data_IF_421114402750
#
_entry.id   IF_421114402750
#
_cell.length_a   1.000
_cell.length_b   1.000
_cell.length_c   1.000
_cell.angle_alpha   90.00
_cell.angle_beta   90.00
_cell.angle_gamma   90.00
#
_symmetry.space_group_name_H-M   'P 1'
#
loop_
_entity.id
_entity.type
_entity.pdbx_description
1 polymer ?
#
# COMPACT_ATOMS: atom_id res chain seq x y z
N UNK A 1 -15.74 -0.39 19.05
CA UNK A 1 -15.08 0.62 18.32
C UNK A 1 -14.88 -0.17 17.37
N UNK A 2 -15.08 0.35 16.01
CA UNK A 2 -15.81 0.09 14.78
C UNK A 2 -14.22 -0.55 14.06
N UNK A 3 -13.69 -1.63 13.99
CA UNK A 3 -12.80 -2.09 12.93
C UNK A 3 -13.65 -2.60 11.64
N UNK A 4 -13.76 -1.04 10.68
CA UNK A 4 -14.56 -1.65 9.50
C UNK A 4 -13.43 -2.25 8.68
N UNK A 5 -14.00 -3.65 8.37
CA UNK A 5 -13.53 -4.07 6.99
C UNK A 5 -13.86 -3.40 5.88
N UNK A 6 -12.82 -3.03 5.47
CA UNK A 6 -12.73 -2.12 3.98
C UNK A 6 -13.26 -2.94 2.98
N UNK A 7 -13.87 -2.69 2.96
CA UNK A 7 -14.70 -3.67 1.39
C UNK A 7 -14.52 -2.62 0.02
N UNK A 8 -13.54 -3.43 -0.64
CA UNK A 8 -13.03 -2.22 -1.89
C UNK A 8 -14.13 -2.71 -2.57
N UNK A 9 -14.71 -1.46 -3.69
CA UNK A 9 -15.67 -1.85 -4.84
C UNK A 9 -14.95 -1.80 -6.16
N UNK A 10 -14.96 -3.24 -6.23
CA UNK A 10 -14.46 -3.97 -8.51
C UNK A 10 -14.68 -5.09 -8.56
N UNK A 11 -16.03 -5.41 -8.51
CA UNK A 11 -16.26 -6.45 -9.28
C UNK A 11 -18.16 -6.56 -9.68
N UNK A 12 -17.92 -5.94 -10.39
CA UNK A 12 -19.50 -5.59 -11.65
C UNK A 12 -19.05 -6.73 -12.88
N UNK A 13 -19.95 -7.77 -12.59
CA UNK A 13 -19.67 -8.94 -14.12
C UNK A 13 -20.58 -8.37 -14.81
N UNK A 14 -19.62 -7.89 -15.82
CA UNK A 14 -19.83 -7.44 -17.67
C UNK A 14 -20.63 -8.83 -18.12
N UNK A 15 -21.74 -8.54 -18.56
CA UNK A 15 -22.34 -9.72 -20.06
C UNK A 15 -21.71 -9.71 -20.66
N UNK A 16 -22.16 -11.53 -20.50
CA UNK A 16 -21.28 -12.06 -22.02
C UNK A 16 -21.40 -11.51 -23.42
N UNK A 17 -21.15 -12.05 -24.80
CA UNK A 17 -21.16 -11.74 -26.05
C UNK A 17 -22.05 -12.25 -26.48
N UNK A 18 -22.42 -11.45 -27.85
CA UNK A 18 -23.35 -11.53 -29.08
C UNK A 18 -22.36 -11.73 -29.94
N UNK A 19 -22.47 -12.92 -30.92
CA UNK A 19 -21.69 -13.27 -32.58
C UNK A 19 -22.41 -12.34 -33.58
N UNK A 20 -21.39 -12.30 -34.49
CA UNK A 20 -21.36 -11.78 -35.57
C UNK A 20 -20.38 -11.28 -36.64
N UNK A 21 -20.13 -12.46 -37.32
CA UNK A 21 -20.32 -11.81 -39.06
C UNK A 21 -18.88 -11.41 -38.99
N UNK A 22 -18.60 -12.77 -40.39
CA UNK A 22 -16.92 -12.80 -41.25
C UNK A 22 -16.95 -11.53 -42.37
N UNK A 23 -15.76 -10.94 -42.32
CA UNK A 23 -15.56 -10.24 -43.32
C UNK A 23 -14.05 -10.38 -43.57
N UNK A 24 -13.56 -11.15 -44.92
CA UNK A 24 -12.38 -11.21 -45.98
C UNK A 24 -11.67 -9.84 -46.46
N UNK A 25 -10.57 -9.33 -46.33
CA UNK A 25 -9.38 -9.23 -47.38
C UNK A 25 -8.08 -9.52 -46.81
N UNK A 26 -7.46 -8.94 -48.32
CA UNK A 26 -6.25 -9.49 -48.46
C UNK A 26 -5.56 -8.17 -48.60
N UNK A 27 -4.16 -8.26 -48.25
CA UNK A 27 -3.58 -6.60 -48.68
C UNK A 27 -2.20 -6.17 -47.82
N UNK A 28 -0.85 -6.93 -48.35
CA UNK A 28 0.60 -5.76 -48.54
C UNK A 28 0.61 -5.65 -47.03
N UNK A 29 1.83 -6.01 -46.55
CA UNK A 29 2.49 -5.08 -45.51
C UNK A 29 4.03 -4.20 -46.63
N UNK A 30 4.23 -2.95 -46.18
CA UNK A 30 5.31 -2.16 -46.56
C UNK A 30 6.14 -2.54 -45.45
N UNK A 31 7.59 -2.36 -45.67
CA UNK A 31 9.00 -2.51 -45.32
C UNK A 31 9.42 -1.40 -44.62
N UNK A 32 9.98 -0.90 -43.42
CA UNK A 32 10.66 0.10 -42.72
C UNK A 32 10.92 1.57 -42.73
N UNK A 33 10.64 2.49 -41.89
CA UNK A 33 11.72 3.96 -42.16
C UNK A 33 11.60 3.84 -41.09
N UNK A 34 13.19 4.63 -40.47
CA UNK A 34 13.51 4.96 -39.29
C UNK A 34 13.39 5.86 -38.14
N UNK A 35 13.12 5.56 -36.91
CA UNK A 35 14.07 6.50 -36.15
C UNK A 35 13.14 7.76 -35.87
N UNK A 36 12.09 8.00 -34.98
CA UNK A 36 12.02 8.97 -33.98
C UNK A 36 11.51 8.36 -32.80
N UNK A 37 12.60 8.27 -31.74
CA UNK A 37 13.00 8.01 -31.00
C UNK A 37 12.91 9.64 -30.68
N UNK A 38 12.30 10.04 -29.08
CA UNK A 38 11.72 11.33 -28.64
C UNK A 38 12.95 11.36 -27.65
N UNK A 39 13.90 12.22 -28.31
CA UNK A 39 14.85 12.38 -26.83
C UNK A 39 14.00 11.86 -25.36
N UNK A 40 14.26 11.20 -24.07
CA UNK A 40 13.93 11.36 -22.50
C UNK A 40 12.73 10.98 -22.07
N UNK A 41 12.10 9.90 -22.70
CA UNK A 41 11.08 9.71 -21.41
C UNK A 41 12.16 9.12 -19.89
N UNK A 42 12.59 9.98 -19.39
CA UNK A 42 12.86 9.08 -17.71
C UNK A 42 11.64 7.95 -17.49
N UNK A 43 12.70 6.93 -17.74
CA UNK A 43 11.31 5.66 -17.18
C UNK A 43 10.62 6.02 -15.99
N UNK A 44 9.44 6.64 -16.10
CA UNK A 44 8.70 7.33 -14.27
C UNK A 44 8.96 5.45 -13.69
N UNK A 45 9.58 5.42 -12.56
CA UNK A 45 9.33 3.89 -11.79
C UNK A 45 8.23 4.09 -10.70
N UNK A 46 7.38 3.79 -10.78
CA UNK A 46 6.29 3.53 -9.81
C UNK A 46 6.82 3.03 -8.72
N UNK A 47 6.39 4.01 -7.31
CA UNK A 47 6.66 3.43 -6.17
C UNK A 47 5.50 3.39 -5.33
N UNK A 48 5.73 2.74 -4.49
CA UNK A 48 4.87 2.27 -3.08
C UNK A 48 5.10 3.63 -2.04
N UNK A 49 3.64 4.18 -1.87
CA UNK A 49 3.50 4.59 -0.78
C UNK A 49 2.69 4.64 0.34
N UNK A 50 3.20 4.46 1.63
CA UNK A 50 2.29 4.16 2.59
C UNK A 50 1.90 5.37 3.81
N UNK A 51 0.64 5.87 3.32
CA UNK A 51 0.68 7.19 4.08
C UNK A 51 -0.55 7.32 5.48
N UNK A 52 0.09 8.20 5.79
CA UNK A 52 -1.14 8.39 6.82
C UNK A 52 -1.87 9.62 6.58
N UNK A 53 -3.10 9.30 6.15
CA UNK A 53 -4.53 10.40 5.85
C UNK A 53 -4.76 10.92 7.32
N UNK A 54 -5.70 11.81 7.25
CA UNK A 54 -6.65 12.49 8.10
C UNK A 54 -7.49 13.57 7.97
N UNK A 55 -8.52 13.32 8.83
CA UNK A 55 -9.72 14.29 8.42
C UNK A 55 -10.75 14.27 9.41
N UNK A 56 -12.62 14.50 9.28
CA UNK A 56 -13.16 14.23 10.02
C UNK A 56 -14.12 13.01 9.12
N UNK A 57 -14.55 13.43 10.20
CA UNK A 57 -16.13 12.06 10.52
C UNK A 57 -17.31 12.68 11.24
N UNK A 58 -18.54 12.63 10.31
CA UNK A 58 -19.20 13.44 11.19
C UNK A 58 -20.18 12.84 12.67
N UNK A 59 -19.64 11.52 12.84
CA UNK A 59 -19.67 10.58 13.70
C UNK A 59 -18.40 10.64 15.46
N UNK A 60 -17.25 11.13 14.81
CA UNK A 60 -16.14 10.90 15.55
C UNK A 60 -16.32 12.49 16.23
N UNK A 61 -16.15 12.44 17.38
CA UNK A 61 -15.78 13.94 18.13
C UNK A 61 -14.49 14.60 17.92
N UNK A 62 -13.29 13.96 17.37
CA UNK A 62 -12.26 14.20 16.90
C UNK A 62 -11.69 13.89 16.02
N UNK A 63 -10.75 14.37 15.02
CA UNK A 63 -10.36 14.21 13.96
C UNK A 63 -10.02 12.96 13.93
N UNK A 64 -10.11 12.06 12.72
CA UNK A 64 -9.84 10.21 12.71
C UNK A 64 -8.54 10.32 11.60
N UNK A 65 -7.47 9.45 12.15
CA UNK A 65 -6.65 9.13 11.02
C UNK A 65 -6.86 7.69 10.48
N UNK A 66 -6.27 7.37 9.00
CA UNK A 66 -6.11 5.74 8.42
C UNK A 66 -4.23 5.91 7.81
N UNK A 67 -4.80 4.58 7.70
CA UNK A 67 -3.40 4.25 6.62
C UNK A 67 -3.52 3.86 5.83
N UNK A 68 -2.88 4.59 4.43
CA UNK A 68 -3.15 3.73 2.89
C UNK A 68 -2.29 3.40 2.50
N UNK A 69 -1.83 2.38 1.84
CA UNK A 69 -1.05 1.91 0.56
C UNK A 69 -0.96 2.36 -0.77
N UNK A 70 -0.76 3.31 -1.47
CA UNK A 70 -1.22 3.49 -2.80
C UNK A 70 0.41 3.46 -3.58
N UNK A 71 0.27 2.80 -5.01
CA UNK A 71 1.45 3.08 -6.17
C UNK A 71 1.33 4.38 -7.02
N UNK A 72 2.04 5.25 -6.99
CA UNK A 72 2.05 6.32 -8.01
C UNK A 72 3.81 6.67 -8.31
N UNK A 73 3.57 7.61 -9.10
CA UNK A 73 5.66 7.81 -9.54
C UNK A 73 5.86 9.25 -8.32
N UNK A 74 4.78 9.75 -8.23
CA UNK A 74 5.00 10.47 -6.88
C UNK A 74 4.12 11.05 -6.13
N UNK A 75 3.62 11.50 -5.14
CA UNK A 75 2.69 11.24 -3.74
C UNK A 75 1.94 12.43 -3.73
N UNK A 76 2.10 13.23 -4.90
CA UNK A 76 1.09 13.74 -5.25
C UNK A 76 -0.36 13.24 -6.24
N UNK A 77 0.69 12.38 -6.90
CA UNK A 77 0.09 11.29 -8.17
C UNK A 77 -1.00 10.63 -7.47
N UNK A 78 -0.23 9.92 -6.18
CA UNK A 78 -1.62 8.96 -5.05
C UNK A 78 -2.70 9.97 -4.84
N UNK A 79 -2.81 11.44 -5.11
CA UNK A 79 -4.11 12.20 -4.53
C UNK A 79 -5.59 11.06 -5.11
N UNK A 80 -5.88 11.24 -6.36
CA UNK A 80 -6.82 10.83 -6.54
C UNK A 80 -6.92 9.62 -6.00
N UNK A 81 -6.67 8.49 -5.95
CA UNK A 81 -6.58 7.30 -5.02
C UNK A 81 -6.93 7.27 -3.58
N UNK A 82 -6.44 8.34 -3.34
CA UNK A 82 -6.61 8.57 -1.37
C UNK A 82 -7.56 9.58 -1.33
N UNK A 83 -8.45 10.08 -2.30
CA UNK A 83 -9.61 10.59 -2.24
C UNK A 83 -10.64 9.62 -2.09
N UNK A 84 -10.55 8.59 -3.11
CA UNK A 84 -11.18 7.59 -3.82
C UNK A 84 -11.60 7.07 -2.44
N UNK A 85 -10.51 6.69 -1.74
CA UNK A 85 -10.34 5.56 -0.75
C UNK A 85 -11.00 6.02 0.78
N UNK A 86 -11.39 7.59 1.22
CA UNK A 86 -10.99 8.05 1.82
C UNK A 86 -13.04 8.16 2.65
N UNK A 87 -12.78 7.69 3.79
CA UNK A 87 -14.31 7.26 3.97
C UNK A 87 -14.89 8.40 5.11
N UNK A 88 -14.01 9.12 5.37
CA UNK A 88 -14.50 10.51 6.45
C UNK A 88 -15.23 11.95 5.76
N UNK A 89 -15.53 13.03 5.91
CA UNK A 89 -15.84 14.14 4.92
C UNK A 89 -15.03 14.32 3.91
N UNK A 90 -15.55 14.22 2.84
CA UNK A 90 -14.58 14.14 1.70
C UNK A 90 -13.43 15.49 1.72
N UNK A 91 -13.82 16.96 2.10
CA UNK A 91 -13.67 18.03 1.84
C UNK A 91 -12.35 18.67 2.90
N UNK A 92 -12.42 17.16 4.29
CA UNK A 92 -11.54 17.13 5.40
C UNK A 92 -10.09 16.86 5.27
N UNK A 93 -9.73 16.07 3.87
CA UNK A 93 -8.96 14.65 4.04
C UNK A 93 -7.97 15.84 3.78
N UNK A 94 -6.79 15.31 4.64
CA UNK A 94 -4.95 15.74 4.53
C UNK A 94 -4.28 14.37 4.78
N UNK A 95 -2.79 15.23 4.23
CA UNK A 95 -1.79 14.15 4.28
C UNK A 95 -1.26 14.31 5.88
N UNK A 96 -0.53 13.83 6.79
CA UNK A 96 0.05 13.65 8.13
C UNK A 96 1.73 13.30 8.00
N UNK A 97 1.93 12.46 6.77
CA UNK A 97 2.81 11.91 6.68
C UNK A 97 2.69 10.74 5.79
N UNK A 98 3.95 10.43 5.50
CA UNK A 98 4.31 9.23 4.15
C UNK A 98 5.33 8.61 4.26
N UNK A 99 5.51 7.44 3.77
CA UNK A 99 6.93 6.65 3.64
C UNK A 99 6.87 6.35 1.96
N UNK A 100 7.93 6.97 1.71
CA UNK A 100 8.48 5.92 -0.12
C UNK A 100 9.09 4.89 0.31
N UNK A 101 8.69 3.79 0.10
CA UNK A 101 8.93 2.57 0.52
C UNK A 101 9.66 1.94 -0.94
N UNK A 102 11.45 2.17 -0.91
CA UNK A 102 12.53 1.60 -1.97
C UNK A 102 13.11 0.51 -0.92
N UNK A 103 12.88 0.35 0.16
CA UNK A 103 14.11 -0.59 0.69
C UNK A 103 13.44 -0.68 2.27
N UNK A 104 12.97 -2.22 2.18
CA UNK A 104 12.55 -2.70 4.10
C UNK A 104 12.99 -3.44 4.61
N UNK A 105 13.70 -3.30 5.63
CA UNK A 105 14.51 -4.92 6.26
C UNK A 105 15.16 -5.86 5.66
N UNK A 106 15.90 -4.99 5.28
CA UNK A 106 17.66 -5.35 4.25
C UNK A 106 16.98 -5.64 2.74
N UNK A 107 15.90 -5.35 2.42
CA UNK A 107 15.28 -5.71 0.80
C UNK A 107 15.23 -4.52 0.19
N UNK A 108 15.21 -4.51 -1.26
CA UNK A 108 14.67 -3.56 -2.13
C UNK A 108 13.34 -3.93 -2.29
N UNK A 109 12.59 -2.86 -2.46
CA UNK A 109 11.07 -3.05 -2.85
C UNK A 109 10.73 -2.54 -4.01
N UNK A 110 10.49 -3.84 -5.12
CA UNK A 110 10.32 -3.30 -6.87
C UNK A 110 8.90 -3.58 -6.69
N UNK A 111 8.16 -2.26 -7.76
CA UNK A 111 7.09 -3.08 -8.69
C UNK A 111 7.01 -3.37 -9.87
N UNK A 112 6.54 -4.60 -9.99
CA UNK A 112 5.94 -5.24 -11.41
C UNK A 112 5.12 -5.08 -11.94
N UNK A 113 4.40 -4.11 -12.99
CA UNK A 113 3.02 -3.96 -13.28
C UNK A 113 2.26 -5.82 -13.67
N UNK A 114 1.55 -6.47 -13.50
CA UNK A 114 0.37 -7.63 -13.06
C UNK A 114 0.28 -8.27 -11.89
N UNK A 115 -0.28 -9.97 -11.49
CA UNK A 115 -0.40 -10.37 -11.10
C UNK A 115 0.98 -11.15 -10.75
N UNK A 116 1.46 -11.62 -9.11
CA UNK A 116 2.57 -12.44 -9.47
C UNK A 116 2.28 -14.19 -10.51
N UNK A 117 3.29 -14.72 -10.58
CA UNK A 117 3.12 -15.61 -11.42
C UNK A 117 2.67 -17.29 -10.79
N UNK A 118 3.84 -16.82 -9.23
CA UNK A 118 3.43 -17.76 -8.52
C UNK A 118 3.79 -17.12 -6.76
N UNK A 119 3.35 -17.39 -5.58
CA UNK A 119 3.45 -16.67 -4.56
C UNK A 119 5.22 -16.09 -3.92
N UNK A 120 5.31 -15.49 -3.88
CA UNK A 120 6.95 -14.63 -3.48
C UNK A 120 7.62 -15.57 -2.02
N UNK A 121 8.50 -16.07 -2.36
CA UNK A 121 9.14 -16.52 -0.78
C UNK A 121 8.81 -15.49 -0.11
N UNK A 122 9.44 -14.06 -0.40
CA UNK A 122 8.84 -12.82 0.60
C UNK A 122 7.89 -12.38 0.53
N UNK A 123 6.93 -11.42 1.36
CA UNK A 123 6.41 -10.77 1.21
C UNK A 123 6.61 -9.49 2.15
N UNK A 124 5.87 -8.27 1.75
CA UNK A 124 5.74 -7.21 2.63
C UNK A 124 4.85 -7.41 3.53
N UNK A 125 4.93 -6.84 4.93
CA UNK A 125 4.21 -6.80 5.84
C UNK A 125 4.13 -5.25 6.96
N UNK A 126 2.91 -4.80 6.83
CA UNK A 126 2.71 -3.92 7.92
C UNK A 126 2.32 -4.30 9.14
N UNK A 127 2.82 -3.55 9.69
CA UNK A 127 2.48 -4.44 11.41
C UNK A 127 1.94 -2.76 11.96
N UNK A 128 0.55 -2.98 12.39
CA UNK A 128 -0.03 -1.85 13.35
C UNK A 128 0.56 -2.35 14.74
N UNK A 129 1.39 -1.85 15.64
CA UNK A 129 1.44 -2.72 16.75
C UNK A 129 1.07 -1.61 18.31
N UNK A 130 0.12 -1.96 18.81
CA UNK A 130 -0.25 -1.28 19.63
C UNK A 130 0.38 -1.72 21.19
N UNK A 131 0.04 -0.56 21.99
CA UNK A 131 0.50 -0.88 23.04
C UNK A 131 0.48 0.68 24.26
N UNK A 132 0.81 0.45 25.77
CA UNK A 132 0.60 1.22 26.55
C UNK A 132 1.92 1.25 27.50
N UNK A 133 2.11 2.62 27.48
CA UNK A 133 2.91 3.09 28.54
C UNK A 133 2.42 3.48 29.66
N UNK A 134 2.89 3.59 30.60
CA UNK A 134 2.28 3.76 32.23
C UNK A 134 2.44 5.25 32.28
N UNK A 135 1.27 6.19 32.54
CA UNK A 135 1.63 7.53 32.89
C UNK A 135 0.97 8.42 31.54
N UNK A 136 1.17 7.51 30.13
CA UNK A 136 0.59 8.52 29.19
C UNK A 136 -1.18 7.90 28.88
N UNK A 137 -1.91 9.04 28.79
CA UNK A 137 -2.95 8.87 28.37
C UNK A 137 -3.27 8.18 26.87
N UNK A 138 -3.95 7.24 26.79
CA UNK A 138 -4.08 6.16 25.30
C UNK A 138 -3.20 5.43 24.83
N UNK A 139 -3.26 4.69 23.83
CA UNK A 139 -2.80 3.75 23.13
C UNK A 139 -1.68 4.28 22.67
N UNK A 140 -1.19 3.92 22.33
CA UNK A 140 0.32 4.28 20.97
C UNK A 140 0.48 3.27 20.28
N UNK A 141 0.96 3.28 19.42
CA UNK A 141 1.04 2.29 18.33
C UNK A 141 2.19 2.68 17.66
N UNK A 142 3.32 1.30 17.17
CA UNK A 142 4.27 1.43 16.14
C UNK A 142 4.02 0.51 15.10
N UNK A 143 4.42 1.78 13.53
CA UNK A 143 4.17 1.03 12.87
C UNK A 143 5.48 0.46 11.93
N UNK A 144 5.20 -0.77 11.62
CA UNK A 144 6.29 -1.40 11.15
C UNK A 144 6.24 -1.95 9.72
N UNK A 145 7.31 -1.62 9.02
CA UNK A 145 7.50 -2.55 8.03
C UNK A 145 8.40 -3.62 7.93
N UNK A 146 7.96 -4.63 7.69
CA UNK A 146 8.97 -5.92 7.50
C UNK A 146 8.74 -6.70 6.61
N UNK A 147 9.91 -7.43 6.16
CA UNK A 147 9.99 -8.20 5.39
C UNK A 147 10.04 -10.05 6.15
N UNK A 148 8.69 -11.09 5.10
CA UNK A 148 9.14 -11.91 5.72
C UNK A 148 8.20 -13.23 5.34
N UNK A 149 8.52 -14.70 5.53
CA UNK A 149 8.05 -15.10 4.30
C UNK A 149 5.99 -15.95 5.01
N UNK A 150 6.13 -15.67 6.43
CA UNK A 150 4.90 -16.07 7.01
C UNK A 150 4.21 -14.97 8.54
N UNK A 151 2.97 -14.79 8.12
CA UNK A 151 2.33 -13.56 9.13
C UNK A 151 3.24 -13.85 10.65
N UNK A 152 3.46 -15.35 11.14
CA UNK A 152 3.64 -15.25 12.47
C UNK A 152 5.11 -15.13 13.13
N UNK A 153 6.12 -15.34 12.03
CA UNK A 153 7.33 -15.24 11.95
C UNK A 153 7.13 -13.24 11.99
N UNK A 154 6.94 -12.72 11.39
CA UNK A 154 6.77 -11.00 11.57
C UNK A 154 6.56 -10.66 12.90
N UNK A 155 4.72 -11.35 12.83
CA UNK A 155 4.13 -11.10 14.06
C UNK A 155 5.57 -10.93 15.29
N UNK A 156 6.49 -12.44 15.71
CA UNK A 156 6.91 -12.32 16.33
C UNK A 156 8.18 -11.47 16.64
N UNK A 157 8.63 -11.20 15.46
CA UNK A 157 9.58 -9.80 15.21
C UNK A 157 9.27 -8.54 15.40
N UNK A 158 8.72 -8.59 14.91
CA UNK A 158 7.45 -7.30 15.60
C UNK A 158 7.18 -7.11 16.91
N UNK A 159 6.66 -7.66 17.42
CA UNK A 159 6.49 -7.51 18.83
C UNK A 159 7.82 -8.08 19.85
N UNK A 160 9.11 -7.75 19.48
CA UNK A 160 10.49 -7.85 20.08
C UNK A 160 10.88 -6.30 19.95
N UNK A 161 10.13 -5.66 18.72
CA UNK A 161 10.73 -4.32 18.49
C UNK A 161 9.89 -3.17 20.40
N UNK A 162 9.09 -3.86 20.71
CA UNK A 162 8.77 -2.77 21.84
C UNK A 162 8.67 -3.52 22.86
N UNK A 163 9.51 -4.39 23.47
CA UNK A 163 9.59 -5.13 24.82
C UNK A 163 8.89 -4.81 26.05
N UNK A 164 9.04 -3.35 25.86
CA UNK A 164 8.39 -2.42 27.14
C UNK A 164 7.00 -2.07 27.31
N UNK A 165 6.58 -2.04 26.22
CA UNK A 165 4.59 -1.72 26.29
C UNK A 165 4.39 -3.31 26.67
N UNK A 166 3.09 -2.72 27.62
CA UNK A 166 2.33 -3.07 28.27
C UNK A 166 0.62 -3.17 27.70
N UNK A 167 -0.27 -4.49 27.98
CA UNK A 167 -1.59 -3.94 27.83
C UNK A 167 -1.82 -5.09 26.31
N UNK A 168 -0.92 -5.98 25.84
CA UNK A 168 -1.20 -6.71 24.86
C UNK A 168 -1.87 -7.74 25.46
N UNK A 169 -3.51 -7.11 24.98
CA UNK A 169 -4.50 -8.00 25.04
C UNK A 169 -4.96 -9.02 23.99
N UNK A 170 -5.00 -10.58 24.23
CA UNK A 170 -6.27 -11.07 23.42
C UNK A 170 -7.08 -12.15 24.26
N UNK A 171 -7.89 -10.84 24.32
CA UNK A 171 -8.78 -11.28 25.48
C UNK A 171 -10.21 -10.33 25.11
N UNK A 172 -11.16 -10.77 24.05
CA UNK A 172 -12.69 -10.52 23.62
C UNK A 172 -13.01 -9.61 22.66
N UNK A 173 -12.89 -10.40 21.31
CA UNK A 173 -13.47 -9.58 20.41
C UNK A 173 -13.12 -8.86 19.81
N UNK A 174 -11.48 -8.08 19.83
CA UNK A 174 -10.88 -7.27 18.62
C UNK A 174 -9.53 -7.82 19.24
N UNK A 175 -8.76 -7.43 17.79
CA UNK A 175 -7.15 -7.55 17.70
C UNK A 175 -6.98 -6.49 17.31
N UNK A 176 -6.47 -6.03 18.91
CA UNK A 176 -5.81 -4.11 18.86
C UNK A 176 -4.71 -4.67 17.53
N UNK A 177 -3.87 -5.62 17.65
CA UNK A 177 -2.60 -5.28 16.51
C UNK A 177 -2.92 -5.98 14.94
N UNK A 178 -2.89 -5.09 14.33
CA UNK A 178 -3.33 -5.60 12.85
C UNK A 178 -2.04 -5.70 11.84
N UNK A 179 -1.88 -7.20 11.76
CA UNK A 179 -0.62 -7.45 10.56
C UNK A 179 -1.34 -7.47 9.02
N UNK A 180 -1.29 -6.83 8.08
CA UNK A 180 -1.52 -6.29 6.96
C UNK A 180 -0.39 -7.29 5.81
N UNK A 181 -1.06 -8.33 5.24
CA UNK A 181 -0.13 -8.29 3.75
C UNK A 181 0.08 -7.39 2.49
N UNK A 182 0.69 -6.71 2.94
CA UNK A 182 0.92 -5.47 1.56
C UNK A 182 0.86 -6.44 0.33
N UNK A 183 2.15 -7.29 0.09
CA UNK A 183 2.35 -7.82 -1.15
C UNK A 183 1.00 -8.32 -1.52
N UNK A 184 -0.01 -9.13 -0.74
CA UNK A 184 -1.14 -9.47 -1.14
C UNK A 184 -2.36 -8.67 -1.84
N UNK A 185 -2.41 -7.47 -0.82
CA UNK A 185 -3.04 -5.85 -1.49
C UNK A 185 -2.68 -5.79 -2.68
N UNK A 186 -1.38 -5.44 -3.00
CA UNK A 186 -1.21 -4.93 -4.00
C UNK A 186 -1.37 -5.62 -5.39
N UNK A 187 -1.23 -6.91 -5.12
CA UNK A 187 -1.46 -8.21 -6.08
C UNK A 187 -2.67 -8.53 -6.90
N UNK A 188 -4.04 -7.42 -5.69
CA UNK A 188 -5.38 -7.13 -5.99
C UNK A 188 -5.19 -6.34 -6.79
N UNK A 189 -4.63 -5.09 -6.78
CA UNK A 189 -4.49 -4.10 -7.78
C UNK A 189 -3.53 -4.02 -9.45
N UNK A 190 -3.18 -5.25 -8.85
CA UNK A 190 -2.38 -5.28 -10.62
C UNK A 190 -1.13 -4.65 -10.45
N UNK A 191 -0.44 -5.21 -8.89
CA UNK A 191 1.04 -4.72 -8.72
C UNK A 191 1.69 -6.12 -8.13
N UNK A 192 2.61 -6.78 -9.03
CA UNK A 192 3.24 -7.50 -7.93
C UNK A 192 4.35 -6.73 -7.50
N UNK A 193 4.65 -7.25 -5.86
CA UNK A 193 5.60 -6.74 -5.11
C UNK A 193 6.63 -8.01 -5.43
N UNK A 194 7.96 -7.55 -4.89
CA UNK A 194 8.91 -8.76 -4.87
C UNK A 194 10.47 -7.74 -4.09
N UNK A 195 10.83 -8.43 -3.51
CA UNK A 195 11.62 -8.34 -2.06
C UNK A 195 12.51 -9.69 -2.64
N UNK A 196 13.65 -9.64 -3.41
CA UNK A 196 14.13 -10.70 -3.74
C UNK A 196 15.74 -10.52 -3.84
N UNK A 197 16.11 -8.89 -4.13
CA UNK A 197 17.06 -7.97 -4.30
C UNK A 197 17.43 -7.69 -3.18
N UNK A 198 18.86 -7.65 -1.97
CA UNK A 198 19.48 -7.41 -1.09
C UNK A 198 18.86 -5.65 -1.02
N UNK A 199 18.63 -4.79 0.08
CA UNK A 199 18.97 -3.45 -0.13
C UNK A 199 20.26 -2.96 -0.25
N UNK A 200 20.37 -2.23 -1.21
CA UNK A 200 21.81 -1.28 -1.25
C UNK A 200 22.26 0.03 -0.32
N UNK A 201 21.33 0.07 0.11
CA UNK A 201 21.31 1.18 1.19
C UNK A 201 21.65 2.92 0.40
N UNK A 202 21.42 2.65 -0.80
CA UNK A 202 21.97 4.10 -1.95
C UNK A 202 20.64 4.98 -2.13
N UNK A 203 19.14 3.97 -1.69
CA UNK A 203 17.97 4.84 -1.63
C UNK A 203 16.93 4.70 -0.80
N UNK A 204 17.33 4.58 0.99
CA UNK A 204 16.65 4.15 1.76
C UNK A 204 15.27 4.96 1.65
N UNK A 205 14.12 3.89 2.71
CA UNK A 205 13.04 4.80 2.57
C UNK A 205 13.03 6.13 3.00
N UNK A 206 12.34 7.23 2.30
CA UNK A 206 12.12 8.13 2.37
C UNK A 206 10.52 8.58 2.98
N UNK A 207 10.85 9.02 4.62
CA UNK A 207 9.70 8.80 5.64
C UNK A 207 9.42 10.56 5.79
N UNK A 208 8.34 11.06 5.44
CA UNK A 208 7.92 12.48 5.95
C UNK A 208 7.15 12.35 6.59
N UNK A 209 7.15 13.55 7.90
CA UNK A 209 5.84 13.57 8.54
C UNK A 209 5.48 15.44 9.05
N UNK A 210 4.33 15.57 8.15
CA UNK A 210 3.81 16.82 7.75
C UNK A 210 2.94 17.53 7.59
N UNK A 211 1.82 18.52 7.23
CA UNK A 211 0.24 18.22 7.53
C UNK A 211 0.42 19.26 5.56
N UNK A 212 0.22 18.39 4.88
CA UNK A 212 -0.12 18.28 3.34
C UNK A 212 -2.19 18.40 3.34
N UNK A 213 -2.40 19.58 2.76
CA UNK A 213 -3.65 19.63 2.75
C UNK A 213 -3.51 19.36 1.04
N UNK A 214 -4.99 18.53 0.87
CA UNK A 214 -5.07 18.10 -0.06
C UNK A 214 -6.20 19.08 -1.27
#
# INVERSE_FOLDING_TARGET
MICLQVAWPGAERGQGPEEGRKGSDRGLAPKASASNLLPGSEATCMKLFAVFVGGDHPRASIEVHDLRFVVGETIEATVPALRAAWWGTPSSLHIDGYAELTEVDGWQVDLVPGKAAAPPARRLWFVNLGGYTPGLFGEQHNYLFLAGGEKAEVWSRARARSPEWTGRHKDNFVCIDEVIDVTGLLDAEGWHLRLDHPATGKVPARIVSDYIEL
#
